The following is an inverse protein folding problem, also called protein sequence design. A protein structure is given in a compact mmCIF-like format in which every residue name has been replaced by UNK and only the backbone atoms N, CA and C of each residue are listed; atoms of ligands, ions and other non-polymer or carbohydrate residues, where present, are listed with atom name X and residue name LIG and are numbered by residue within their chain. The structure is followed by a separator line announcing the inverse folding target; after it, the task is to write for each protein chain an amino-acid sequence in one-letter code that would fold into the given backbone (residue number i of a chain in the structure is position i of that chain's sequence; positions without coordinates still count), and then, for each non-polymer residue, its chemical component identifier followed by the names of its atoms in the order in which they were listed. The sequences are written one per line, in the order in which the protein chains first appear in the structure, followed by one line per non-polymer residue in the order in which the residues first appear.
data_IF_875181218431
#
_entry.id   IF_875181218431
#
_cell.length_a   1.000
_cell.length_b   1.000
_cell.length_c   1.000
_cell.angle_alpha   90.00
_cell.angle_beta   90.00
_cell.angle_gamma   90.00
#
_symmetry.space_group_name_H-M   'P 1'
#
loop_
_entity.id
_entity.type
_entity.pdbx_description
1 polymer ?
#
# COMPACT_ATOMS: atom_id res chain seq x y z
N UNK A 1 -30.19 0.62 19.82
CA UNK A 1 -30.38 1.53 19.10
C UNK A 1 -28.64 2.50 18.93
N UNK A 2 -28.97 2.43 20.36
CA UNK A 2 -27.74 3.77 20.93
C UNK A 2 -26.45 2.99 20.43
N UNK A 3 -26.66 1.72 21.84
CA UNK A 3 -25.68 1.06 21.53
C UNK A 3 -24.73 0.23 20.22
N UNK A 4 -25.78 0.07 19.55
CA UNK A 4 -25.51 -0.29 17.96
C UNK A 4 -24.38 1.03 17.19
N UNK A 5 -25.05 2.28 17.53
CA UNK A 5 -24.03 3.20 16.51
C UNK A 5 -23.45 3.89 17.36
N UNK A 6 -22.79 3.13 19.21
CA UNK A 6 -21.45 3.01 19.88
C UNK A 6 -20.30 1.85 19.14
N UNK A 7 -20.94 1.07 19.40
CA UNK A 7 -20.22 -0.01 18.24
C UNK A 7 -19.35 0.11 16.42
N UNK A 8 -20.50 0.79 16.15
CA UNK A 8 -20.05 0.99 14.87
C UNK A 8 -18.95 2.47 15.38
N UNK A 9 -19.10 3.17 16.04
CA UNK A 9 -17.87 4.45 16.29
C UNK A 9 -16.99 4.11 16.87
N UNK A 10 -17.20 2.74 17.71
CA UNK A 10 -15.50 2.35 18.47
C UNK A 10 -15.06 1.36 16.66
N UNK A 11 -15.76 0.40 16.25
CA UNK A 11 -15.37 -0.45 14.88
C UNK A 11 -14.85 1.01 13.80
N UNK A 12 -15.54 1.98 13.03
CA UNK A 12 -14.60 2.94 12.84
C UNK A 12 -13.45 3.29 12.90
N UNK A 13 -13.57 4.19 14.63
CA UNK A 13 -12.24 4.46 15.18
C UNK A 13 -10.93 3.05 15.18
N UNK A 14 -11.59 2.15 15.08
CA UNK A 14 -10.38 1.29 15.26
C UNK A 14 -10.10 0.95 13.80
N UNK A 15 -10.72 1.03 12.45
CA UNK A 15 -10.32 1.49 11.40
C UNK A 15 -10.11 2.38 10.93
N UNK A 16 -10.09 3.47 11.60
CA UNK A 16 -8.93 4.67 10.79
C UNK A 16 -7.78 4.86 11.70
N UNK A 17 -7.51 4.39 12.66
CA UNK A 17 -6.29 4.16 13.88
C UNK A 17 -5.40 2.71 12.88
N UNK A 18 -6.35 2.22 12.68
CA UNK A 18 -5.55 0.98 11.31
C UNK A 18 -5.07 1.36 10.54
N UNK A 19 -5.48 2.98 9.11
CA UNK A 19 -5.35 3.52 7.99
C UNK A 19 -4.50 4.68 8.58
N UNK A 20 -4.82 5.42 9.52
CA UNK A 20 -3.39 6.22 9.79
C UNK A 20 -2.26 5.30 10.56
N UNK A 21 -2.27 4.53 11.01
CA UNK A 21 -0.64 3.86 11.10
C UNK A 21 0.11 3.29 9.30
N UNK A 22 -1.20 2.92 8.55
CA UNK A 22 -0.71 1.87 7.25
C UNK A 22 -0.36 3.38 6.62
N UNK A 23 -0.60 4.93 6.53
CA UNK A 23 -0.28 5.47 5.98
C UNK A 23 0.82 5.97 6.15
N UNK A 24 1.12 6.09 7.24
CA UNK A 24 2.21 6.84 8.04
C UNK A 24 3.89 6.13 7.17
N UNK A 25 3.09 4.76 7.45
CA UNK A 25 4.68 3.89 6.87
C UNK A 25 4.84 4.18 5.58
N UNK A 26 3.59 4.34 4.42
CA UNK A 26 3.81 4.60 3.23
C UNK A 26 4.40 6.57 3.07
N UNK A 27 3.80 6.88 3.79
CA UNK A 27 4.04 8.49 4.34
C UNK A 27 5.66 9.08 4.11
N UNK A 28 7.08 7.68 4.59
CA UNK A 28 7.79 8.29 3.92
C UNK A 28 8.54 8.33 2.95
N UNK A 29 9.24 8.87 2.95
CA UNK A 29 9.93 8.84 1.22
C UNK A 29 10.21 7.89 0.40
N UNK A 30 10.91 6.46 1.31
CA UNK A 30 11.08 5.51 1.02
C UNK A 30 10.01 4.93 -0.01
N UNK A 31 8.61 5.20 0.72
CA UNK A 31 7.66 4.52 0.74
C UNK A 31 6.78 4.91 -0.35
N UNK A 32 6.70 6.57 -0.85
CA UNK A 32 6.27 7.32 -1.60
C UNK A 32 7.18 6.51 -3.15
N UNK A 33 8.23 6.44 -2.60
CA UNK A 33 9.21 5.85 -4.11
C UNK A 33 8.60 4.67 -4.62
N UNK A 34 8.23 3.45 -3.49
CA UNK A 34 7.89 2.44 -3.55
C UNK A 34 6.78 2.49 -4.61
N UNK A 35 5.68 3.43 -4.16
CA UNK A 35 4.59 3.37 -4.50
C UNK A 35 4.27 3.76 -5.99
N UNK A 36 5.67 4.64 -6.55
CA UNK A 36 5.30 5.35 -7.72
C UNK A 36 6.20 4.61 -8.57
N UNK A 37 6.98 3.72 -7.83
CA UNK A 37 7.62 2.64 -9.02
C UNK A 37 6.65 1.65 -9.60
N UNK A 38 5.99 1.43 -8.52
CA UNK A 38 4.88 0.00 -8.98
C UNK A 38 3.84 0.60 -10.03
N UNK A 39 3.24 1.63 -9.50
CA UNK A 39 1.87 2.70 -10.22
C UNK A 39 2.77 2.57 -11.24
N UNK A 40 3.83 3.35 -11.81
CA UNK A 40 3.88 4.16 -13.11
C UNK A 40 4.86 2.96 -13.77
N UNK A 41 5.45 2.14 -13.30
CA UNK A 41 5.95 1.37 -14.06
C UNK A 41 6.09 -0.44 -14.38
N UNK A 42 5.32 -0.90 -12.95
CA UNK A 42 4.86 -1.94 -12.68
C UNK A 42 3.19 -2.42 -12.92
N UNK A 43 2.41 -0.98 -12.73
CA UNK A 43 0.74 -1.63 -13.15
C UNK A 43 0.41 -0.85 -14.50
N UNK A 44 0.12 -1.88 -15.57
CA UNK A 44 -0.52 -1.81 -16.64
C UNK A 44 -2.17 -1.78 -16.97
N UNK A 45 -2.73 -2.17 -16.22
CA UNK A 45 -4.57 -2.09 -15.67
C UNK A 45 -4.50 -2.03 -14.14
N UNK A 46 -5.98 -1.68 -13.82
CA UNK A 46 -6.17 -1.61 -13.27
C UNK A 46 -6.43 -2.58 -11.95
N UNK A 47 -6.51 -4.12 -12.78
CA UNK A 47 -6.43 -4.97 -11.99
C UNK A 47 -5.53 -5.75 -11.12
N UNK A 48 -4.12 -5.15 -11.69
CA UNK A 48 -2.52 -5.17 -11.06
C UNK A 48 -2.85 -4.41 -9.48
N UNK A 49 -3.88 -3.55 -9.03
CA UNK A 49 -3.93 -2.67 -7.88
C UNK A 49 -3.43 -3.89 -6.70
N UNK A 50 -4.05 -4.62 -6.16
CA UNK A 50 -3.99 -5.60 -5.40
C UNK A 50 -2.66 -6.40 -5.26
N UNK A 51 -1.99 -7.42 -6.22
CA UNK A 51 -0.73 -7.51 -6.51
C UNK A 51 0.48 -6.46 -6.45
N UNK A 52 -0.02 -5.39 -7.28
CA UNK A 52 1.26 -4.40 -7.25
C UNK A 52 0.55 -3.77 -5.64
N UNK A 53 0.14 -3.45 -4.60
CA UNK A 53 0.47 -3.45 -3.38
C UNK A 53 0.79 -4.35 -2.30
N UNK A 54 0.63 -5.90 -2.69
CA UNK A 54 1.04 -7.12 -2.25
C UNK A 54 2.74 -6.57 -2.26
N UNK A 55 3.28 -6.64 -3.77
CA UNK A 55 4.54 -6.68 -3.82
C UNK A 55 4.80 -5.64 -2.99
N UNK A 56 4.75 -4.52 -3.30
CA UNK A 56 5.28 -3.14 -2.68
C UNK A 56 5.08 -3.28 -1.04
N UNK A 57 4.21 -4.04 -0.20
CA UNK A 57 4.58 -4.44 0.94
C UNK A 57 5.18 -5.21 1.69
N UNK A 58 5.77 -5.95 0.31
CA UNK A 58 6.91 -7.07 0.85
C UNK A 58 8.37 -6.57 0.38
N UNK A 59 8.74 -5.48 -0.55
CA UNK A 59 9.47 -4.93 -0.64
C UNK A 59 9.88 -4.08 0.37
N UNK A 60 9.08 -3.19 0.77
CA UNK A 60 9.05 -2.12 2.13
C UNK A 60 9.23 -3.54 3.46
N UNK A 61 8.35 -4.29 3.72
CA UNK A 61 9.18 -5.01 4.72
C UNK A 61 10.66 -5.61 4.61
N UNK A 62 10.65 -6.07 3.61
CA UNK A 62 12.57 -6.49 3.17
C UNK A 62 13.42 -5.37 3.31
N UNK A 63 12.93 -3.93 2.72
CA UNK A 63 13.93 -2.91 2.89
C UNK A 63 14.05 -2.74 4.70
N UNK A 64 12.97 -2.66 5.43
CA UNK A 64 12.94 -2.58 6.53
C UNK A 64 13.86 -3.75 7.27
N UNK A 65 14.24 -5.09 6.74
CA UNK A 65 14.77 -5.70 7.18
C UNK A 65 16.28 -6.02 7.36
N UNK A 66 16.23 -5.16 5.88
CA UNK A 66 18.02 -5.01 5.22
C UNK A 66 18.68 -3.44 6.09
N UNK A 67 17.39 -3.09 6.36
CA UNK A 67 18.46 -1.46 6.85
C UNK A 67 18.82 -1.21 8.09
N UNK A 68 18.94 -2.20 8.98
CA UNK A 68 20.13 -2.12 10.11
C UNK A 68 21.54 -3.12 10.18
N UNK A 69 21.37 -3.90 8.73
CA UNK A 69 22.66 -4.75 8.04
C UNK A 69 23.50 -3.01 7.47
N UNK A 70 22.88 -2.42 6.89
CA UNK A 70 23.67 -1.21 6.21
C UNK A 70 23.82 0.13 7.05
N UNK A 71 23.48 -0.12 8.46
CA UNK A 71 23.77 0.82 10.07
C UNK A 71 25.03 0.21 10.34
N UNK A 72 25.35 -1.49 9.75
CA UNK A 72 26.36 -2.44 10.45
C UNK A 72 25.90 -3.07 11.71
N UNK A 73 24.88 -3.05 12.08
CA UNK A 73 23.84 -4.46 12.82
C UNK A 73 24.18 -5.51 12.21
N UNK A 74 22.79 -6.43 13.14
CA UNK A 74 23.05 -7.96 12.35
C UNK A 74 21.38 -7.23 11.56
N UNK A 75 21.11 -8.44 10.89
CA UNK A 75 20.22 -8.85 9.99
C UNK A 75 19.08 -9.01 10.85
N UNK A 76 17.99 -8.29 11.26
CA UNK A 76 16.44 -8.86 11.83
C UNK A 76 15.10 -9.25 11.34
N UNK A 77 15.18 -10.85 11.31
CA UNK A 77 14.26 -11.50 10.72
C UNK A 77 12.88 -11.03 11.84
N UNK A 78 11.94 -10.47 11.18
CA UNK A 78 10.85 -9.89 11.56
C UNK A 78 10.28 -11.04 12.15
N UNK A 79 9.36 -10.74 13.25
CA UNK A 79 8.62 -11.81 14.02
C UNK A 79 7.35 -12.32 13.41
N UNK A 80 7.54 -13.46 12.48
CA UNK A 80 6.28 -13.36 11.55
C UNK A 80 5.33 -14.41 12.49
N UNK A 81 5.60 -14.89 13.69
CA UNK A 81 5.15 -15.29 13.97
C UNK A 81 4.14 -14.57 15.24
N UNK A 82 4.21 -12.91 15.22
CA UNK A 82 3.52 -12.42 16.11
C UNK A 82 2.26 -12.05 15.30
N UNK A 83 1.05 -11.61 15.95
CA UNK A 83 -0.08 -11.18 15.63
C UNK A 83 -0.25 -9.66 14.86
N UNK A 84 0.66 -8.98 15.72
CA UNK A 84 0.73 -7.53 15.56
C UNK A 84 1.86 -6.84 14.77
N UNK A 85 2.39 -7.87 13.86
CA UNK A 85 3.20 -7.78 12.73
C UNK A 85 2.23 -7.94 11.87
N UNK A 86 1.44 -8.78 11.53
CA UNK A 86 0.71 -8.71 10.53
C UNK A 86 -0.48 -7.98 10.25
N UNK A 87 -0.68 -7.70 11.67
CA UNK A 87 -1.95 -6.32 11.29
C UNK A 87 -1.41 -5.41 11.15
N UNK A 88 -0.14 -4.63 11.73
CA UNK A 88 0.50 -3.80 10.54
C UNK A 88 0.90 -3.72 9.12
N UNK A 89 1.53 -5.15 8.84
CA UNK A 89 1.76 -5.15 7.28
C UNK A 89 0.22 -5.24 6.61
N UNK A 90 -1.32 -5.33 7.18
CA UNK A 90 -2.18 -5.14 6.63
C UNK A 90 -2.33 -3.65 6.46
N UNK A 91 -2.21 -2.91 7.56
CA UNK A 91 -2.60 -1.56 7.69
C UNK A 91 -1.16 -0.69 6.56
N UNK A 92 -0.21 -1.48 6.20
CA UNK A 92 0.73 -1.10 5.37
C UNK A 92 0.22 -1.43 3.44
N UNK A 93 -0.39 -2.67 3.69
CA UNK A 93 -1.01 -3.30 2.37
C UNK A 93 -2.10 -2.32 1.93
N UNK A 94 -2.98 -1.82 3.03
CA UNK A 94 -3.96 -0.65 2.43
C UNK A 94 -4.03 0.20 2.68
N UNK A 95 -2.69 1.10 2.78
CA UNK A 95 -2.22 2.28 2.69
C UNK A 95 -1.63 2.49 1.37
N UNK A 96 -0.76 1.00 0.69
CA UNK A 96 -0.25 1.05 -0.36
C UNK A 96 -0.89 1.02 -1.71
N UNK A 97 -2.18 0.00 -1.18
CA UNK A 97 -3.29 -0.30 -1.92
C UNK A 97 -3.85 2.04 -2.83
N UNK A 98 -4.08 2.17 -1.21
CA UNK A 98 -4.58 3.63 -1.87
C UNK A 98 -3.49 4.26 -2.69
N UNK A 99 -2.24 4.84 -2.01
CA UNK A 99 -1.47 5.64 -2.38
C UNK A 99 -0.98 4.97 -3.95
N UNK A 100 -0.87 3.82 -4.18
CA UNK A 100 -0.77 3.29 -5.92
C UNK A 100 -2.09 3.40 -6.60
N UNK A 101 -3.06 3.40 -5.67
CA UNK A 101 -4.52 3.57 -6.62
C UNK A 101 -4.80 5.38 -6.96
N UNK A 102 -3.74 6.25 -6.25
CA UNK A 102 -4.09 7.89 -6.57
C UNK A 102 -2.62 7.97 -7.91
N UNK A 103 -1.56 7.68 -7.28
CA UNK A 103 -0.82 7.98 -8.04
C UNK A 103 -1.26 6.91 -10.26
N UNK A 104 -1.94 6.06 -9.71
CA UNK A 104 -2.00 5.53 -11.35
C UNK A 104 -3.29 6.22 -11.79
N UNK A 105 -4.06 6.43 -10.89
CA UNK A 105 -5.01 7.53 -11.19
C UNK A 105 -4.79 8.99 -11.90
N UNK A 106 -3.93 9.17 -11.39
CA UNK A 106 -3.57 10.42 -11.99
C UNK A 106 -2.45 10.23 -13.49
N UNK A 107 -1.53 9.11 -13.51
CA UNK A 107 -0.84 8.99 -15.00
C UNK A 107 -2.13 8.74 -15.35
N UNK A 108 -3.17 7.86 -15.67
CA UNK A 108 -4.15 7.79 -16.26
C UNK A 108 -5.25 8.39 -17.15
N UNK A 109 -5.18 10.24 -15.78
CA UNK A 109 -5.25 10.87 -16.70
C UNK A 109 -4.80 11.40 -17.55
N UNK A 110 -3.18 11.53 -17.16
CA UNK A 110 -2.17 12.64 -17.65
C UNK A 110 -2.29 11.54 -19.20
N UNK A 111 -2.26 10.31 -19.49
CA UNK A 111 -1.95 9.18 -20.22
C UNK A 111 -3.16 9.30 -21.16
N UNK A 112 -4.23 9.76 -21.17
CA UNK A 112 -5.40 9.86 -21.76
C UNK A 112 -6.06 8.71 -22.05
N UNK A 113 -5.71 7.50 -20.76
CA UNK A 113 -6.20 6.26 -21.01
C UNK A 113 -7.23 5.85 -21.02
N UNK A 114 -8.68 6.93 -20.26
CA UNK A 114 -10.28 6.57 -20.50
C UNK A 114 -10.54 6.65 -22.04
N UNK A 115 -10.02 6.98 -22.72
CA UNK A 115 -10.28 7.18 -24.60
C UNK A 115 -10.00 6.08 -25.23
N UNK A 116 -8.92 5.23 -25.07
CA UNK A 116 -8.45 4.52 -25.96
C UNK A 116 -8.88 3.19 -26.39
N UNK A 117 -10.61 3.20 -26.72
CA UNK A 117 -11.47 1.80 -27.73
C UNK A 117 -9.95 1.85 -28.84
N UNK A 118 -9.46 0.88 -28.98
CA UNK A 118 -9.38 0.26 -30.52
C UNK A 118 -10.04 0.17 -31.33
N UNK A 119 -10.26 1.19 -31.86
CA UNK A 119 -10.38 1.20 -33.45
C UNK A 119 -10.15 0.23 -33.86
N UNK A 120 -10.75 -1.13 -34.03
CA UNK A 120 -10.54 -2.36 -35.25
C UNK A 120 -10.55 -1.62 -36.70
N UNK A 121 -9.49 -1.13 -36.94
CA UNK A 121 -9.17 -1.35 -38.42
C UNK A 121 -9.21 -3.16 -39.03
N UNK A 122 -10.30 -2.79 -40.35
CA UNK A 122 -10.48 -4.11 -40.67
C UNK A 122 -9.70 -4.89 -41.00
#
# INVERSE_FOLDING_TARGET
MEEFFAQLGNLLQGLLALADSGFDGVNQVLGLIIAAVFALFLMGAWRGLWGAAFGAMVVHTLVEAIRPMLDGGAFLLPDLTDGGFWLTRLALFLGYAIVIAVFFFIKTLLTGGFGRRRAHAH
#
